data_IF_976025086293
#
_entry.id   IF_976025086293
#
_cell.length_a   1.000
_cell.length_b   1.000
_cell.length_c   1.000
_cell.angle_alpha   90.00
_cell.angle_beta   90.00
_cell.angle_gamma   90.00
#
_symmetry.space_group_name_H-M   'P 1'
#
loop_
_entity.id
_entity.type
_entity.pdbx_description
1 polymer ?
#
# COMPACT_ATOMS: atom_id res chain seq x y z
N UNK A 1 36.52 -14.51 32.59
CA UNK A 1 35.53 -14.03 32.50
C UNK A 1 34.06 -14.65 33.01
N UNK A 2 33.86 -13.86 33.59
CA UNK A 2 32.34 -14.06 34.62
C UNK A 2 31.04 -14.71 33.57
N UNK A 3 29.99 -15.45 34.29
CA UNK A 3 29.09 -16.48 33.27
C UNK A 3 28.19 -15.02 33.30
N UNK A 4 28.06 -14.00 33.90
CA UNK A 4 27.10 -12.81 33.79
C UNK A 4 27.61 -11.86 32.79
N UNK A 5 29.10 -11.89 32.51
CA UNK A 5 29.08 -11.18 30.87
C UNK A 5 28.72 -12.06 29.49
N UNK A 6 28.98 -13.12 29.78
CA UNK A 6 28.05 -13.84 28.52
C UNK A 6 27.06 -13.74 28.43
N UNK A 7 25.84 -14.21 29.67
CA UNK A 7 24.60 -13.97 29.71
C UNK A 7 24.42 -12.45 29.15
N UNK A 8 24.79 -11.48 29.68
CA UNK A 8 24.95 -9.91 28.83
C UNK A 8 25.12 -9.85 27.67
N UNK A 9 26.53 -10.43 26.97
CA UNK A 9 26.10 -10.45 25.47
C UNK A 9 25.50 -11.38 24.97
N UNK A 10 24.51 -12.52 25.20
CA UNK A 10 23.67 -13.07 24.60
C UNK A 10 22.07 -12.44 24.82
N UNK A 11 21.93 -11.78 25.90
CA UNK A 11 20.64 -10.69 25.63
C UNK A 11 20.63 -9.95 24.44
N UNK A 12 21.97 -9.02 24.06
CA UNK A 12 21.97 -8.29 23.25
C UNK A 12 21.94 -8.45 21.72
N UNK A 13 22.13 -9.96 21.59
CA UNK A 13 22.07 -10.20 20.16
C UNK A 13 20.50 -10.93 19.55
N UNK A 14 19.33 -10.40 20.75
CA UNK A 14 18.43 -11.10 20.38
C UNK A 14 17.31 -9.55 20.05
N UNK A 15 18.07 -8.51 20.05
CA UNK A 15 17.18 -7.23 19.83
C UNK A 15 17.05 -6.82 18.18
N UNK A 16 17.40 -7.67 17.22
CA UNK A 16 18.11 -6.82 15.92
C UNK A 16 17.19 -7.57 14.52
N UNK A 17 15.50 -7.74 15.12
CA UNK A 17 15.06 -8.22 14.05
C UNK A 17 13.44 -7.25 14.15
N UNK A 18 13.94 -6.08 14.31
CA UNK A 18 12.71 -4.91 13.70
C UNK A 18 12.58 -4.10 12.64
N UNK A 19 13.92 -4.08 11.37
CA UNK A 19 13.92 -3.71 10.37
C UNK A 19 12.52 -3.93 9.17
N UNK A 20 12.17 -2.83 9.10
CA UNK A 20 11.32 -3.24 7.60
C UNK A 20 12.00 -3.16 6.26
N UNK A 21 11.65 -3.95 5.13
CA UNK A 21 12.27 -3.91 4.29
C UNK A 21 12.49 -2.66 3.44
N UNK A 22 13.27 -1.70 3.20
CA UNK A 22 13.70 -0.69 2.30
C UNK A 22 13.72 -0.96 0.71
N UNK A 23 14.02 -2.15 0.25
CA UNK A 23 13.75 -2.24 -0.78
C UNK A 23 12.74 -2.99 -1.70
N UNK A 24 11.89 -2.46 -2.41
CA UNK A 24 11.04 -3.70 -3.17
C UNK A 24 11.78 -5.04 -3.06
N UNK A 25 10.60 -6.26 -3.39
CA UNK A 25 11.06 -7.18 -3.72
C UNK A 25 11.60 -7.45 -5.20
N UNK A 26 12.50 -8.92 -5.64
CA UNK A 26 12.55 -8.84 -6.93
C UNK A 26 11.32 -9.71 -7.65
N UNK A 27 11.40 -9.38 -8.86
CA UNK A 27 10.10 -9.95 -9.75
C UNK A 27 8.89 -9.68 -9.24
N UNK A 28 8.08 -8.42 -9.13
CA UNK A 28 7.43 -7.92 -8.92
C UNK A 28 5.88 -8.39 -9.34
N UNK A 29 6.39 -8.97 -10.86
CA UNK A 29 5.20 -9.42 -11.47
C UNK A 29 4.76 -10.93 -11.43
N UNK A 30 5.67 -11.32 -10.43
CA UNK A 30 5.39 -12.71 -9.56
C UNK A 30 4.61 -13.09 -8.06
N UNK A 31 3.17 -12.58 -7.92
CA UNK A 31 2.96 -12.80 -6.47
C UNK A 31 2.96 -14.10 -6.16
N UNK A 32 3.61 -15.06 -6.07
CA UNK A 32 4.27 -16.19 -5.54
C UNK A 32 5.63 -16.07 -5.02
N UNK A 33 6.49 -15.03 -6.15
CA UNK A 33 7.93 -14.49 -5.83
C UNK A 33 7.97 -13.14 -4.59
N UNK A 34 6.75 -12.75 -4.64
CA UNK A 34 6.69 -11.92 -3.51
C UNK A 34 6.39 -12.19 -2.43
N UNK A 35 5.73 -13.44 -2.44
CA UNK A 35 4.84 -14.22 -1.20
C UNK A 35 6.09 -15.01 -0.34
N UNK A 36 7.26 -15.40 -0.69
CA UNK A 36 8.37 -16.36 -0.43
C UNK A 36 9.19 -15.19 0.00
N UNK A 37 9.68 -14.10 -0.57
CA UNK A 37 10.43 -13.14 -0.16
C UNK A 37 9.86 -12.24 0.70
N UNK A 38 9.05 -12.02 1.32
CA UNK A 38 8.24 -10.92 1.81
C UNK A 38 6.68 -11.56 2.21
N UNK A 39 7.00 -12.61 3.70
CA UNK A 39 6.04 -13.19 4.19
C UNK A 39 5.46 -12.22 4.93
N UNK A 40 6.22 -11.18 5.61
CA UNK A 40 5.14 -10.40 6.57
C UNK A 40 4.16 -9.54 5.81
N UNK A 41 4.54 -9.55 4.45
CA UNK A 41 3.52 -8.69 3.50
C UNK A 41 2.34 -9.72 3.31
N UNK A 42 2.47 -11.04 3.15
CA UNK A 42 1.29 -11.61 3.01
C UNK A 42 0.17 -11.76 4.14
N UNK A 43 1.02 -11.92 5.70
CA UNK A 43 0.78 -11.56 6.45
C UNK A 43 -0.04 -10.44 6.29
N UNK A 44 0.18 -8.92 6.34
CA UNK A 44 -0.16 -7.94 6.41
C UNK A 44 -1.95 -7.94 5.12
N UNK A 45 -1.69 -8.64 4.23
CA UNK A 45 -2.53 -8.03 3.13
C UNK A 45 -3.70 -9.29 3.34
N UNK A 46 -3.62 -10.62 4.33
CA UNK A 46 -4.43 -11.65 4.38
C UNK A 46 -5.26 -11.06 6.12
N UNK A 47 -4.52 -10.05 6.84
CA UNK A 47 -5.01 -9.70 7.80
C UNK A 47 -5.99 -8.35 7.59
N UNK A 48 -5.77 -7.52 6.66
CA UNK A 48 -6.47 -6.48 5.97
C UNK A 48 -7.87 -7.14 4.99
N UNK A 49 -7.64 -8.84 4.45
CA UNK A 49 -8.72 -9.22 3.84
C UNK A 49 -9.68 -9.89 4.74
N UNK A 50 -9.34 -10.34 5.95
CA UNK A 50 -10.09 -10.49 7.20
C UNK A 50 -11.14 -9.53 7.85
N UNK A 51 -10.22 -8.39 7.88
CA UNK A 51 -10.68 -7.37 8.69
C UNK A 51 -12.15 -6.57 7.40
N UNK A 52 -11.60 -5.76 6.27
CA UNK A 52 -12.12 -5.06 5.86
C UNK A 52 -12.67 -6.02 4.32
N UNK A 53 -12.58 -7.51 4.05
CA UNK A 53 -12.98 -7.70 3.09
C UNK A 53 -12.24 -7.68 1.58
N UNK A 54 -11.39 -6.73 1.40
CA UNK A 54 -10.73 -6.56 0.35
C UNK A 54 -9.74 -7.70 -0.15
N UNK A 55 -10.10 -8.02 -1.23
CA UNK A 55 -8.96 -9.44 -1.71
C UNK A 55 -7.65 -9.04 -1.81
N UNK A 56 -6.40 -10.07 -1.52
CA UNK A 56 -5.14 -9.96 -1.40
C UNK A 56 -4.49 -9.51 -2.36
N UNK A 57 -5.39 -9.80 -3.95
CA UNK A 57 -4.67 -9.35 -5.10
C UNK A 57 -5.14 -8.09 -5.16
N UNK A 58 -5.87 -7.57 -4.88
CA UNK A 58 -6.54 -6.16 -5.12
C UNK A 58 -5.74 -4.92 -4.50
N UNK A 59 -5.30 -5.40 -3.52
CA UNK A 59 -4.28 -4.40 -2.18
C UNK A 59 -2.84 -4.70 -2.75
N UNK A 60 -2.14 -5.70 -3.35
CA UNK A 60 -1.20 -6.25 -3.87
C UNK A 60 -0.97 -4.85 -5.21
N UNK A 61 -1.95 -5.16 -6.40
CA UNK A 61 -1.99 -4.75 -7.58
C UNK A 61 -2.16 -3.06 -6.85
N UNK A 62 -3.18 -2.39 -6.06
CA UNK A 62 -2.99 -1.18 -5.60
C UNK A 62 -1.31 -0.80 -5.04
N UNK A 63 -0.78 -1.31 -4.44
CA UNK A 63 0.46 -1.24 -3.70
C UNK A 63 1.16 -0.98 -5.20
N UNK A 64 1.54 -2.31 -5.30
CA UNK A 64 2.49 -2.09 -6.96
C UNK A 64 2.11 -0.82 -7.46
N UNK A 65 0.79 -0.34 -7.97
CA UNK A 65 1.00 0.91 -9.13
C UNK A 65 0.75 2.10 -8.17
N UNK A 66 1.07 1.55 -6.73
CA UNK A 66 1.27 3.11 -6.00
C UNK A 66 2.67 3.38 -5.74
N UNK A 67 3.66 2.02 -5.42
CA UNK A 67 4.76 2.79 -4.73
C UNK A 67 5.92 1.59 -5.43
N UNK A 68 5.35 0.20 -6.06
CA UNK A 68 6.00 -0.56 -6.69
C UNK A 68 6.94 -1.49 -5.65
N UNK A 69 5.78 -1.80 -4.24
CA UNK A 69 6.26 -2.41 -3.06
C UNK A 69 7.33 -1.36 -2.56
N UNK A 70 8.04 -0.19 -2.73
CA UNK A 70 8.58 0.92 -1.98
C UNK A 70 8.18 1.60 -0.86
N UNK A 71 8.28 0.99 0.45
CA UNK A 71 7.91 1.77 1.58
C UNK A 71 8.45 3.24 1.90
N UNK A 72 9.49 3.59 0.81
CA UNK A 72 9.74 5.13 1.19
C UNK A 72 9.35 5.93 0.20
N UNK A 73 8.43 5.58 -0.88
CA UNK A 73 8.22 6.19 -1.85
C UNK A 73 7.75 7.55 -1.88
N UNK A 74 8.36 8.74 -2.35
CA UNK A 74 7.60 9.85 -2.26
C UNK A 74 7.85 10.46 -3.64
N UNK A 75 6.99 11.78 -3.82
CA UNK A 75 6.80 12.23 -5.16
C UNK A 75 7.91 13.52 -4.93
N UNK A 76 8.48 13.27 -6.56
CA UNK A 76 9.27 14.45 -7.19
C UNK A 76 9.28 15.66 -6.35
N UNK A 77 10.66 16.19 -6.31
CA UNK A 77 10.12 17.94 -6.10
C UNK A 77 10.16 18.53 -6.73
N UNK A 78 9.93 20.07 -6.59
CA UNK A 78 9.31 20.63 -7.88
C UNK A 78 10.06 21.50 -7.71
N UNK A 79 11.09 21.89 -8.87
CA UNK A 79 11.77 23.32 -8.67
C UNK A 79 11.24 24.04 -9.91
N UNK A 80 11.77 25.50 -9.23
CA UNK A 80 10.94 27.01 -9.92
C UNK A 80 13.09 26.87 -10.97
N UNK A 81 12.78 27.39 -12.23
CA UNK A 81 13.54 27.71 -12.75
C UNK A 81 14.85 26.60 -12.66
N UNK A 82 13.87 25.63 -12.63
CA UNK A 82 15.18 24.39 -12.71
C UNK A 82 15.91 24.10 -11.61
N UNK A 83 16.52 24.77 -10.50
CA UNK A 83 17.26 24.98 -9.39
C UNK A 83 16.57 25.49 -7.90
N UNK A 84 15.45 26.09 -7.38
CA UNK A 84 14.88 26.45 -6.75
C UNK A 84 13.98 25.40 -6.40
N UNK A 85 13.83 24.71 -5.04
CA UNK A 85 13.10 23.89 -4.57
C UNK A 85 11.94 24.72 -4.07
N UNK A 86 10.91 24.11 -4.72
CA UNK A 86 9.55 24.72 -4.49
C UNK A 86 8.38 23.81 -3.65
N UNK A 87 9.84 22.66 -2.74
CA UNK A 87 8.72 21.28 -2.27
C UNK A 87 8.42 20.34 -3.20
N UNK A 88 7.61 19.21 -2.72
CA UNK A 88 7.48 18.27 -3.07
C UNK A 88 5.78 18.53 -3.84
N UNK A 89 5.47 17.60 -5.19
CA UNK A 89 4.49 18.08 -5.70
C UNK A 89 3.00 17.53 -4.85
N UNK A 90 3.48 16.36 -3.76
CA UNK A 90 2.27 15.95 -2.88
C UNK A 90 2.75 15.87 -1.76
N UNK A 91 1.76 15.62 -0.94
CA UNK A 91 2.07 14.91 0.72
C UNK A 91 2.57 13.25 0.18
N UNK A 92 1.99 12.68 -0.46
CA UNK A 92 1.88 11.27 -0.71
C UNK A 92 3.63 10.34 -0.86
N UNK A 93 3.12 9.37 0.77
CA UNK A 93 4.43 8.82 0.81
C UNK A 93 3.79 7.52 1.27
N UNK A 94 5.14 6.64 1.25
CA UNK A 94 4.86 5.08 1.61
C UNK A 94 4.49 4.18 0.46
N UNK A 95 4.23 2.93 0.74
CA UNK A 95 3.19 2.24 0.35
C UNK A 95 1.87 2.05 -0.51
N UNK A 96 1.12 2.91 0.04
CA UNK A 96 0.16 3.23 -0.54
C UNK A 96 -0.11 4.64 -1.29
N UNK A 97 1.08 5.64 -1.15
CA UNK A 97 1.03 6.99 -1.54
C UNK A 97 0.14 7.53 -0.71
N UNK A 98 -0.80 7.25 0.33
CA UNK A 98 -1.32 7.94 0.81
C UNK A 98 -1.39 9.79 1.08
N UNK A 99 -1.93 10.77 0.83
CA UNK A 99 -1.85 11.90 1.30
C UNK A 99 -2.56 11.82 3.10
N UNK A 100 -1.54 13.44 3.42
CA UNK A 100 -1.10 13.33 4.69
C UNK A 100 -2.82 13.65 5.50
N UNK A 101 -3.67 14.69 5.09
CA UNK A 101 -4.88 14.22 5.12
C UNK A 101 -5.74 13.44 5.26
N UNK A 102 -5.63 12.58 4.37
CA UNK A 102 -6.56 11.32 4.23
C UNK A 102 -5.95 10.20 4.95
N UNK A 103 -3.98 10.12 5.32
CA UNK A 103 -3.96 9.39 6.75
C UNK A 103 -4.16 9.41 8.03
N UNK A 104 -4.57 10.68 8.35
CA UNK A 104 -5.14 11.29 9.36
C UNK A 104 -6.57 11.26 9.53
N UNK A 105 -7.22 10.88 9.05
CA UNK A 105 -8.96 10.51 8.76
C UNK A 105 -8.69 9.02 9.33
N UNK A 106 -7.86 8.15 8.44
CA UNK A 106 -8.04 6.81 8.64
C UNK A 106 -7.33 6.67 10.03
N UNK A 107 -6.13 7.39 10.86
CA UNK A 107 -5.83 7.09 11.80
C UNK A 107 -7.24 7.23 12.97
N UNK A 108 -7.60 8.63 12.74
CA UNK A 108 -8.87 9.28 13.15
C UNK A 108 -10.01 8.29 13.56
N UNK A 109 -10.32 7.51 12.41
CA UNK A 109 -11.27 6.60 12.32
C UNK A 109 -10.99 5.12 12.74
N UNK A 110 -10.14 4.86 12.57
CA UNK A 110 -9.38 3.45 13.12
C UNK A 110 -8.70 3.28 14.75
N UNK A 111 -8.69 4.75 14.95
CA UNK A 111 -8.20 4.64 16.47
C UNK A 111 -6.75 4.38 16.29
N UNK A 112 -6.19 4.09 15.11
CA UNK A 112 -4.62 3.47 15.28
C UNK A 112 -3.37 4.80 14.85
N UNK A 113 -3.50 5.98 16.33
CA UNK A 113 -2.78 7.13 16.21
C UNK A 113 -1.38 6.22 16.04
N UNK A 114 -0.90 5.49 15.69
CA UNK A 114 0.28 5.03 15.42
C UNK A 114 0.92 4.47 14.24
N UNK A 115 -0.20 4.43 13.25
CA UNK A 115 0.13 3.89 11.78
C UNK A 115 0.98 4.57 11.60
N UNK A 116 1.97 3.90 10.18
CA UNK A 116 2.81 4.71 9.69
C UNK A 116 2.79 4.46 8.00
N UNK A 117 3.14 5.52 6.82
CA UNK A 117 2.67 5.17 5.94
C UNK A 117 4.10 3.99 4.94
N UNK A 118 5.10 3.97 5.70
CA UNK A 118 6.34 2.97 5.11
C UNK A 118 6.10 1.74 5.87
N UNK A 119 4.80 1.13 6.88
CA UNK A 119 4.87 0.11 7.66
C UNK A 119 3.82 -0.52 6.61
N UNK A 120 4.15 -1.76 5.80
CA UNK A 120 3.24 -2.66 4.96
C UNK A 120 1.66 -2.93 5.69
N UNK A 121 1.83 -3.33 6.75
CA UNK A 121 0.96 -3.90 7.51
C UNK A 121 -0.28 -2.21 7.38
N UNK A 122 0.71 -1.21 7.86
CA UNK A 122 -0.40 -0.34 8.40
C UNK A 122 -0.86 0.32 6.90
N UNK A 123 -0.18 0.62 5.81
CA UNK A 123 -0.41 0.69 4.29
C UNK A 123 -1.75 0.03 3.75
N UNK A 124 -1.32 -1.13 4.22
CA UNK A 124 -2.57 -2.00 3.66
C UNK A 124 -3.86 -2.26 4.40
N UNK A 125 -3.60 -2.08 5.82
CA UNK A 125 -4.59 -1.68 6.27
C UNK A 125 -5.46 -0.69 6.05
N UNK A 126 -5.19 0.73 5.74
CA UNK A 126 -4.93 1.98 5.03
C UNK A 126 -6.30 1.41 3.85
N UNK A 127 -5.70 0.43 2.71
CA UNK A 127 -5.52 0.38 1.20
C UNK A 127 -7.76 -0.27 1.80
N UNK A 128 -7.50 -0.92 2.88
CA UNK A 128 -8.82 -2.21 3.37
C UNK A 128 -9.76 -0.79 3.34
N UNK A 129 -9.59 0.05 4.67
CA UNK A 129 -10.33 0.89 5.15
C UNK A 129 -11.03 2.12 4.10
N UNK A 130 -9.78 2.41 3.17
CA UNK A 130 -10.35 3.42 1.90
C UNK A 130 -11.25 2.89 0.75
N UNK A 131 -10.58 1.37 0.79
CA UNK A 131 -12.01 0.93 -0.16
C UNK A 131 -13.27 0.01 0.15
N UNK A 132 -13.34 0.14 1.89
CA UNK A 132 -14.18 -0.26 2.14
C UNK A 132 -15.45 1.25 2.48
N UNK A 133 -14.82 2.27 2.14
CA UNK A 133 -15.48 3.78 1.93
C UNK A 133 -15.93 3.75 0.66
N UNK A 134 -15.28 3.60 0.23
CA UNK A 134 -15.88 3.87 -1.63
C UNK A 134 -16.66 2.48 -2.13
N UNK A 135 -17.14 1.32 -1.26
CA UNK A 135 -18.23 0.37 -1.28
C UNK A 135 -19.57 1.55 -0.98
N UNK A 136 -18.82 1.91 0.14
CA UNK A 136 -20.34 2.11 1.10
C UNK A 136 -20.80 3.72 0.97
N UNK A 137 -19.99 4.59 0.16
CA UNK A 137 -20.12 6.07 -0.38
C UNK A 137 -20.89 6.15 -2.04
N UNK A 138 -20.10 4.86 -2.96
CA UNK A 138 -20.20 4.55 -4.98
C UNK A 138 -20.83 3.16 -5.03
N UNK A 139 -20.94 2.26 -3.95
CA UNK A 139 -21.29 0.91 -4.22
C UNK A 139 -20.16 -0.28 -5.14
N UNK A 140 -19.02 0.63 -4.88
CA UNK A 140 -17.85 -0.71 -5.31
C UNK A 140 -17.46 -1.54 -4.91
N UNK A 141 -17.73 -2.69 -5.88
CA UNK A 141 -17.63 -3.53 -5.37
C UNK A 141 -16.20 -4.18 -4.87
N UNK A 142 -15.94 -4.83 -3.45
CA UNK A 142 -14.60 -4.81 -3.16
C UNK A 142 -13.20 -5.52 -3.80
N UNK A 143 -14.01 -6.17 -4.78
CA UNK A 143 -12.99 -6.94 -5.93
C UNK A 143 -12.32 -6.42 -6.90
N UNK A 144 -14.10 -5.64 -7.37
CA UNK A 144 -13.17 -4.38 -8.52
C UNK A 144 -12.44 -3.73 -8.31
N UNK A 145 -11.51 -4.39 -8.81
CA UNK A 145 -9.75 -3.32 -8.67
C UNK A 145 -9.87 -2.50 -9.57
N UNK A 146 -10.37 -2.16 -11.10
CA UNK A 146 -10.71 -0.66 -11.82
C UNK A 146 -11.47 -0.23 -10.91
N UNK A 147 -12.62 -0.31 -10.53
CA UNK A 147 -13.43 1.27 -10.35
C UNK A 147 -12.83 1.40 -8.55
N UNK A 148 -12.17 0.46 -7.95
CA UNK A 148 -11.52 0.65 -6.67
C UNK A 148 -10.36 1.64 -7.04
N UNK A 149 -9.74 1.31 -7.86
CA UNK A 149 -8.42 2.32 -8.07
C UNK A 149 -8.60 3.73 -8.71
N UNK A 150 -9.96 4.11 -8.72
CA UNK A 150 -10.43 5.31 -9.41
C UNK A 150 -10.90 6.00 -8.83
N UNK A 151 -11.67 5.39 -7.87
CA UNK A 151 -11.82 6.10 -6.62
C UNK A 151 -11.08 6.56 -5.67
N UNK A 152 -9.82 5.40 -5.72
CA UNK A 152 -9.04 5.43 -4.99
C UNK A 152 -7.73 6.86 -5.68
N UNK A 153 -7.69 7.19 -6.50
CA UNK A 153 -7.16 8.27 -7.30
C UNK A 153 -7.64 9.57 -7.10
N UNK A 154 -9.42 9.49 -7.57
CA UNK A 154 -9.99 10.57 -7.36
C UNK A 154 -10.48 11.33 -6.12
N UNK A 155 -10.46 10.54 -5.45
CA UNK A 155 -11.40 10.80 -4.09
C UNK A 155 -13.00 9.91 -4.43
N UNK A 156 -13.91 9.72 -3.37
CA UNK A 156 -14.89 9.10 -3.36
C UNK A 156 -15.94 10.05 -4.35
N UNK A 157 -15.52 11.51 -3.70
CA UNK A 157 -16.79 12.36 -4.39
C UNK A 157 -16.20 12.80 -5.41
N UNK A 158 -14.74 13.01 -6.22
CA UNK A 158 -14.58 12.62 -7.63
C UNK A 158 -15.10 11.74 -8.63
N UNK A 159 -14.53 10.43 -7.88
CA UNK A 159 -15.66 9.27 -8.67
C UNK A 159 -16.63 9.19 -8.74
N UNK A 160 -17.64 10.20 -7.89
CA UNK A 160 -18.73 9.96 -8.01
C UNK A 160 -19.67 10.51 -8.86
N UNK A 161 -18.75 12.14 -9.11
CA UNK A 161 -19.37 12.65 -10.42
C UNK A 161 -18.33 12.69 -11.73
N UNK A 162 -17.86 11.53 -11.82
CA UNK A 162 -16.60 10.74 -12.88
C UNK A 162 -16.13 11.60 -13.66
N UNK A 163 -15.17 12.56 -12.28
CA UNK A 163 -14.09 13.24 -13.11
C UNK A 163 -13.02 12.00 -13.69
N UNK A 164 -13.18 10.80 -13.78
CA UNK A 164 -11.93 10.23 -14.06
C UNK A 164 -12.42 10.35 -15.66
N UNK A 165 -13.59 10.25 -16.40
CA UNK A 165 -14.16 9.77 -17.96
C UNK A 165 -13.32 11.04 -18.61
N UNK A 166 -12.69 12.46 -18.23
CA UNK A 166 -11.97 12.90 -18.50
C UNK A 166 -10.59 12.68 -19.20
N UNK A 167 -9.79 12.10 -18.04
CA UNK A 167 -8.39 11.27 -18.23
C UNK A 167 -7.70 10.33 -18.55
N UNK A 168 -8.03 9.95 -19.65
CA UNK A 168 -7.90 8.45 -20.77
C UNK A 168 -6.32 7.70 -19.62
N UNK A 169 -5.76 8.87 -19.83
CA UNK A 169 -4.43 7.85 -18.72
C UNK A 169 -4.74 6.81 -17.33
N UNK A 170 -5.56 8.13 -16.89
CA UNK A 170 -6.24 7.04 -16.06
C UNK A 170 -7.04 5.70 -16.20
N UNK A 171 -7.81 6.08 -16.76
CA UNK A 171 -8.56 4.78 -17.46
C UNK A 171 -7.93 3.57 -17.69
N UNK A 172 -6.66 3.92 -18.27
CA UNK A 172 -5.37 2.82 -18.59
C UNK A 172 -4.85 2.12 -17.69
N UNK A 173 -4.47 3.41 -16.72
CA UNK A 173 -4.14 2.78 -15.51
C UNK A 173 -4.63 1.99 -14.54
N UNK A 174 -6.19 2.38 -14.31
CA UNK A 174 -7.56 1.85 -13.97
C UNK A 174 -7.16 -0.11 -14.65
N UNK A 175 -7.08 -0.09 -15.80
CA UNK A 175 -7.52 -1.01 -16.37
C UNK A 175 -6.06 -1.77 -16.25
N UNK A 176 -5.03 -1.41 -15.98
CA UNK A 176 -3.67 -2.22 -15.80
C UNK A 176 -3.76 -2.75 -14.25
N UNK A 177 -4.44 -2.06 -13.42
CA UNK A 177 -4.15 -2.39 -12.00
C UNK A 177 -5.37 -3.82 -12.00
N UNK A 178 -6.42 -3.29 -13.41
CA UNK A 178 -7.42 -4.50 -12.82
C UNK A 178 -6.73 -5.99 -13.30
N UNK A 179 -6.13 -5.55 -14.46
CA UNK A 179 -5.03 -7.29 -14.87
C UNK A 179 -3.87 -7.55 -13.95
N UNK A 180 -3.25 -6.32 -13.38
CA UNK A 180 -2.58 -7.36 -12.25
C UNK A 180 -3.25 -7.67 -10.88
N UNK A 181 -4.22 -7.28 -10.83
CA UNK A 181 -4.93 -8.06 -9.60
C UNK A 181 -5.70 -9.25 -9.94
N UNK A 182 -5.89 -9.52 -11.90
CA UNK A 182 -6.36 -10.87 -12.05
C UNK A 182 -4.89 -11.43 -12.09
N UNK A 183 -4.21 -11.51 -12.86
CA UNK A 183 -2.88 -11.80 -12.73
C UNK A 183 -2.31 -12.10 -11.38
N UNK A 184 -2.27 -11.54 -10.20
CA UNK A 184 -2.02 -12.07 -8.73
C UNK A 184 -2.75 -13.01 -8.19
N UNK A 185 -4.50 -12.79 -8.18
CA UNK A 185 -5.20 -14.02 -7.84
C UNK A 185 -4.71 -14.91 -8.57
N UNK A 186 -4.72 -15.35 -10.06
CA UNK A 186 -4.61 -16.34 -10.63
C UNK A 186 -3.27 -17.25 -10.06
N UNK A 187 -2.38 -16.70 -9.48
CA UNK A 187 -0.46 -16.89 -9.47
C UNK A 187 -0.79 -17.13 -7.42
N UNK A 188 -1.64 -16.34 -6.80
CA UNK A 188 -1.92 -17.19 -5.57
C UNK A 188 -2.96 -18.08 -5.45
N UNK A 189 -3.53 -18.42 -6.02
CA UNK A 189 -3.92 -19.24 -5.53
C UNK A 189 -3.36 -21.26 -6.23
N UNK A 190 -2.54 -21.04 -6.50
CA UNK A 190 -1.01 -22.14 -6.95
C UNK A 190 -0.30 -22.05 -5.44
N UNK A 191 -0.03 -21.16 -4.67
CA UNK A 191 0.99 -21.22 -3.81
C UNK A 191 0.70 -20.37 -2.74
N UNK A 192 -0.45 -20.52 -1.97
CA UNK A 192 -1.27 -20.05 -1.01
C UNK A 192 -1.87 -20.46 -0.21
#
# INVERSE_FOLDING_TARGET
MSRTLCVMILALMLSSCGGGYKSPPHDLDNACSIAVQRPKYVRAFKATERRWGVPVAVQMATIYQESRFRGDARTPFRYALGIIPMGRQSSAFGYSQALDGTWDDYRRATGKRRAKRDNIRDASDFIGWYMTRSRDKNGIALNDARNQYLAYHEGHSGYARGSYNSKSWLLRVADEVEARAVLYNSQLARCG
#
